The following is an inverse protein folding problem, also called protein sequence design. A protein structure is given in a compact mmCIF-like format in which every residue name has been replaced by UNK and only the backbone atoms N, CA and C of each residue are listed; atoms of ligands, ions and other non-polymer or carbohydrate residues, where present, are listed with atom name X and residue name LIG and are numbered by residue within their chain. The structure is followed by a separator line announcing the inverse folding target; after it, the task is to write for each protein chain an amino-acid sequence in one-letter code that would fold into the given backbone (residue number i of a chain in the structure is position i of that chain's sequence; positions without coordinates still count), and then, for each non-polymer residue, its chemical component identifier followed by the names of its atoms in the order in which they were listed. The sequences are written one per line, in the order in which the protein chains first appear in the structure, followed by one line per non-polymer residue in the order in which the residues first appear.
data_IF_985840507755
#
_entry.id   IF_985840507755
#
_cell.length_a   1.000
_cell.length_b   1.000
_cell.length_c   1.000
_cell.angle_alpha   90.00
_cell.angle_beta   90.00
_cell.angle_gamma   90.00
#
_symmetry.space_group_name_H-M   'P 1'
#
loop_
_entity.id
_entity.type
_entity.pdbx_description
1 polymer ?
#
# COMPACT_ATOMS: atom_id res chain seq x y z
N UNK A 1 -55.26 -30.91 -47.19
CA UNK A 1 -53.76 -30.74 -46.94
C UNK A 1 -53.68 -29.45 -46.57
N UNK A 2 -52.95 -29.23 -45.59
CA UNK A 2 -52.74 -28.09 -44.97
C UNK A 2 -51.26 -28.54 -43.72
N UNK A 3 -50.00 -28.36 -44.39
CA UNK A 3 -49.34 -28.35 -43.28
C UNK A 3 -47.67 -28.40 -44.04
N UNK A 4 -47.10 -27.38 -44.32
CA UNK A 4 -45.62 -26.79 -44.52
C UNK A 4 -45.35 -25.81 -44.70
N UNK A 5 -45.52 -24.71 -43.57
CA UNK A 5 -45.09 -23.37 -43.97
C UNK A 5 -44.50 -22.78 -42.18
N UNK A 6 -44.69 -23.47 -41.23
CA UNK A 6 -44.11 -23.11 -39.63
C UNK A 6 -43.22 -24.10 -39.45
N UNK A 7 -42.23 -24.35 -40.03
CA UNK A 7 -41.01 -25.02 -40.00
C UNK A 7 -39.82 -24.94 -39.80
N UNK A 8 -40.05 -23.16 -40.38
CA UNK A 8 -38.75 -22.77 -40.43
C UNK A 8 -38.50 -20.71 -39.80
N UNK A 9 -39.35 -20.76 -38.55
CA UNK A 9 -38.72 -19.71 -37.58
C UNK A 9 -37.80 -19.93 -36.71
N UNK A 10 -37.64 -21.08 -36.06
CA UNK A 10 -36.58 -21.22 -35.15
C UNK A 10 -35.18 -21.18 -35.19
N UNK A 11 -34.68 -20.88 -36.08
CA UNK A 11 -33.17 -20.71 -36.44
C UNK A 11 -32.82 -18.94 -36.72
N UNK A 12 -33.29 -18.21 -36.60
CA UNK A 12 -33.10 -16.75 -37.02
C UNK A 12 -32.62 -15.77 -35.68
N UNK A 13 -33.10 -16.52 -34.54
CA UNK A 13 -32.83 -15.47 -33.33
C UNK A 13 -30.89 -16.27 -32.87
N UNK A 14 -30.92 -17.65 -32.71
CA UNK A 14 -29.29 -17.50 -32.62
C UNK A 14 -28.19 -17.16 -33.00
N UNK A 15 -28.44 -16.58 -34.44
CA UNK A 15 -27.23 -15.95 -34.64
C UNK A 15 -26.82 -14.54 -33.75
N UNK A 16 -27.59 -13.39 -33.35
CA UNK A 16 -27.62 -12.30 -32.67
C UNK A 16 -27.00 -12.61 -31.48
N UNK A 17 -27.80 -13.59 -30.65
CA UNK A 17 -27.25 -13.79 -29.15
C UNK A 17 -25.38 -13.99 -29.35
N UNK A 18 -25.21 -15.33 -30.51
CA UNK A 18 -23.49 -15.69 -30.08
C UNK A 18 -22.52 -14.30 -31.05
N UNK A 19 -23.31 -13.28 -31.31
CA UNK A 19 -22.81 -12.13 -31.80
C UNK A 19 -22.65 -11.15 -30.80
N UNK A 20 -23.29 -10.76 -29.94
CA UNK A 20 -23.28 -10.23 -28.16
C UNK A 20 -22.59 -10.81 -27.92
N UNK A 21 -22.61 -12.23 -27.68
CA UNK A 21 -21.44 -13.11 -26.40
C UNK A 21 -19.81 -12.95 -27.19
N UNK A 22 -19.86 -12.96 -28.39
CA UNK A 22 -18.55 -12.80 -29.23
C UNK A 22 -17.82 -10.90 -29.00
N UNK A 23 -18.56 -10.35 -29.13
CA UNK A 23 -18.58 -8.60 -28.58
C UNK A 23 -17.94 -8.48 -27.13
N UNK A 24 -18.65 -8.62 -26.28
CA UNK A 24 -18.48 -9.22 -25.10
C UNK A 24 -17.15 -9.72 -24.79
N UNK A 25 -16.74 -11.16 -25.47
CA UNK A 25 -15.27 -11.64 -25.09
C UNK A 25 -14.29 -10.74 -25.49
N UNK A 26 -15.04 -9.80 -26.18
CA UNK A 26 -13.75 -8.94 -27.16
C UNK A 26 -13.31 -7.66 -26.31
N UNK A 27 -13.98 -7.09 -25.20
CA UNK A 27 -13.92 -6.13 -24.33
C UNK A 27 -13.28 -6.04 -23.26
N UNK A 28 -12.66 -7.14 -22.67
CA UNK A 28 -11.51 -7.22 -21.73
C UNK A 28 -10.43 -6.70 -22.29
N UNK A 29 -9.82 -6.39 -23.65
CA UNK A 29 -8.38 -5.63 -24.11
C UNK A 29 -8.46 -4.48 -23.87
N UNK A 30 -9.54 -3.60 -22.81
CA UNK A 30 -9.72 -2.47 -22.59
C UNK A 30 -9.21 -1.96 -21.17
N UNK A 31 -9.47 -2.97 -20.78
CA UNK A 31 -8.50 -3.18 -19.11
C UNK A 31 -7.27 -2.43 -18.95
N UNK A 32 -7.04 -1.05 -19.12
CA UNK A 32 -5.25 -0.88 -19.01
C UNK A 32 -4.84 -1.01 -17.59
N UNK A 33 -4.08 -1.56 -17.16
CA UNK A 33 -3.46 -1.52 -15.78
C UNK A 33 -3.19 0.27 -15.43
N UNK A 34 -3.49 0.44 -14.53
CA UNK A 34 -3.14 2.02 -13.55
C UNK A 34 -1.84 2.38 -13.73
N UNK A 35 -1.65 2.86 -14.82
CA UNK A 35 0.35 2.86 -15.16
C UNK A 35 0.32 4.36 -14.50
N UNK A 36 -0.41 5.17 -14.27
CA UNK A 36 -0.17 6.46 -13.49
C UNK A 36 0.29 6.79 -12.40
N UNK A 37 -0.43 5.67 -11.15
CA UNK A 37 -0.52 5.31 -9.41
C UNK A 37 1.72 5.57 -9.40
N UNK A 38 1.18 4.29 -10.53
CA UNK A 38 2.78 3.64 -10.33
C UNK A 38 3.73 4.42 -10.88
N UNK A 39 3.76 5.35 -11.96
CA UNK A 39 4.58 5.77 -12.09
C UNK A 39 4.67 7.28 -10.99
N UNK A 40 3.75 7.54 -10.50
CA UNK A 40 3.57 9.00 -9.34
C UNK A 40 4.49 8.02 -8.11
N UNK A 41 4.78 6.96 -7.61
CA UNK A 41 5.28 6.59 -6.97
C UNK A 41 6.41 6.17 -6.67
N UNK A 42 6.95 5.90 -8.38
CA UNK A 42 8.10 6.13 -8.21
C UNK A 42 8.89 7.30 -8.60
N UNK A 43 8.17 8.19 -8.93
CA UNK A 43 8.82 9.87 -9.16
C UNK A 43 8.71 10.61 -7.77
N UNK A 44 8.20 10.58 -6.86
CA UNK A 44 7.90 10.95 -5.37
C UNK A 44 7.98 10.01 -4.26
N UNK A 45 8.63 8.63 -4.43
CA UNK A 45 9.14 7.84 -3.10
C UNK A 45 10.91 8.38 -3.15
N UNK A 46 11.04 8.36 -1.71
CA UNK A 46 12.13 8.54 -1.16
C UNK A 46 12.83 6.94 -1.07
N UNK A 47 13.96 6.57 -1.47
CA UNK A 47 14.46 5.24 -1.31
C UNK A 47 15.05 4.83 0.33
N UNK A 48 14.35 4.19 0.91
CA UNK A 48 15.42 3.51 2.01
C UNK A 48 16.59 2.77 2.00
N UNK A 49 17.97 2.88 2.31
CA UNK A 49 19.01 2.30 1.27
C UNK A 49 19.40 0.95 2.40
N UNK A 50 19.30 1.33 3.38
CA UNK A 50 19.74 0.28 4.56
C UNK A 50 18.43 -0.01 5.74
N UNK A 51 18.82 -1.22 5.96
CA UNK A 51 17.82 -1.71 7.26
C UNK A 51 19.09 -2.08 8.33
N UNK A 52 20.25 -1.94 8.34
CA UNK A 52 21.48 -2.01 9.18
C UNK A 52 21.13 -0.83 10.39
N UNK A 53 20.99 -1.24 11.42
CA UNK A 53 20.87 -0.18 12.48
C UNK A 53 22.45 0.47 12.58
N UNK A 54 23.55 0.73 11.99
CA UNK A 54 24.39 1.56 12.12
C UNK A 54 25.27 2.51 10.97
N UNK A 55 24.32 2.16 9.88
CA UNK A 55 24.01 3.00 8.77
C UNK A 55 24.03 4.35 8.94
N UNK A 56 24.71 5.17 8.21
CA UNK A 56 24.31 6.88 8.36
C UNK A 56 22.42 7.15 7.94
N UNK A 57 21.86 7.83 8.55
CA UNK A 57 20.97 8.24 8.13
C UNK A 57 20.05 9.12 7.57
N UNK A 58 21.48 9.34 6.08
CA UNK A 58 20.51 10.33 5.44
C UNK A 58 19.65 10.01 4.63
N UNK A 59 19.25 8.99 4.03
CA UNK A 59 18.19 7.98 3.78
C UNK A 59 17.00 8.77 4.58
N UNK A 60 17.20 8.70 5.19
CA UNK A 60 15.22 9.12 6.51
C UNK A 60 15.85 10.67 6.97
N UNK A 61 16.32 11.58 6.62
CA UNK A 61 15.70 12.41 6.82
C UNK A 61 14.46 13.53 6.11
N UNK A 62 14.33 12.94 4.87
CA UNK A 62 12.70 12.89 4.42
C UNK A 62 12.03 12.98 5.22
N UNK A 63 11.53 11.63 6.21
CA UNK A 63 10.84 11.08 7.26
C UNK A 63 11.12 11.69 8.22
N UNK A 64 12.25 12.47 8.88
CA UNK A 64 11.73 13.70 9.96
C UNK A 64 11.46 15.06 9.52
N UNK A 65 11.61 15.30 8.03
CA UNK A 65 11.35 16.44 7.56
C UNK A 65 9.01 15.88 7.00
N UNK A 66 8.89 15.16 6.64
CA UNK A 66 7.82 14.81 6.82
C UNK A 66 6.75 14.75 8.14
N UNK A 67 7.75 14.39 9.48
CA UNK A 67 7.26 13.83 10.61
C UNK A 67 7.38 15.73 11.08
N UNK A 68 8.04 16.37 10.81
CA UNK A 68 8.13 17.94 11.35
C UNK A 68 7.74 18.11 13.20
N UNK A 69 7.26 18.87 13.15
CA UNK A 69 6.89 19.44 15.08
C UNK A 69 5.89 18.84 15.42
N UNK A 70 5.41 16.98 14.89
CA UNK A 70 4.54 16.79 15.75
C UNK A 70 5.10 16.27 17.50
N UNK A 71 4.13 16.17 18.06
CA UNK A 71 4.77 15.71 19.38
C UNK A 71 4.94 13.97 19.74
N UNK A 72 3.79 13.34 19.18
CA UNK A 72 3.43 11.92 19.04
C UNK A 72 3.79 11.41 17.75
N UNK A 73 4.91 10.10 17.54
CA UNK A 73 5.00 9.39 16.37
C UNK A 73 4.11 7.93 16.56
N UNK A 74 3.25 7.32 15.56
CA UNK A 74 3.01 6.14 16.07
C UNK A 74 3.66 5.14 14.65
N UNK A 75 4.54 4.15 15.52
CA UNK A 75 4.79 3.11 14.36
C UNK A 75 4.55 1.65 14.32
N UNK A 76 3.69 1.74 13.38
CA UNK A 76 2.73 0.01 13.22
C UNK A 76 3.60 -0.82 12.87
N UNK A 77 3.22 -2.28 12.62
CA UNK A 77 4.06 -2.94 11.98
C UNK A 77 2.92 -3.57 10.47
N UNK A 78 3.56 -4.47 9.55
CA UNK A 78 3.03 -5.25 8.78
C UNK A 78 1.95 -6.61 8.51
N UNK A 79 3.21 -7.20 9.73
CA UNK A 79 2.88 -8.59 10.02
C UNK A 79 3.41 -8.58 11.88
N UNK A 80 2.40 -9.46 12.49
CA UNK A 80 3.83 -10.22 13.64
C UNK A 80 5.06 -10.63 13.16
N UNK A 81 6.25 -10.19 13.64
CA UNK A 81 7.38 -11.40 13.82
C UNK A 81 7.61 -11.00 12.08
N UNK A 82 7.37 -9.98 11.37
CA UNK A 82 8.41 -9.68 10.26
C UNK A 82 9.62 -9.08 10.81
N UNK A 83 10.54 -9.76 10.56
CA UNK A 83 12.07 -9.43 11.25
C UNK A 83 12.65 -7.94 10.23
N UNK A 84 12.19 -8.13 8.98
CA UNK A 84 12.38 -6.68 8.06
C UNK A 84 11.76 -5.77 8.81
N UNK A 85 10.80 -5.49 8.96
CA UNK A 85 9.65 -4.75 9.97
C UNK A 85 10.31 -4.07 10.95
N UNK A 86 10.94 -5.19 11.61
CA UNK A 86 11.49 -4.95 13.15
C UNK A 86 12.79 -4.00 13.27
N UNK A 87 13.71 -4.83 12.20
CA UNK A 87 15.36 -3.96 11.67
C UNK A 87 14.70 -2.82 11.16
N UNK A 88 13.95 -2.44 10.14
CA UNK A 88 13.53 -0.76 9.87
C UNK A 88 12.96 -0.40 11.07
N UNK A 89 12.11 -0.74 11.68
CA UNK A 89 11.66 -0.21 12.90
C UNK A 89 12.49 0.50 13.55
N UNK A 90 13.52 -0.28 13.91
CA UNK A 90 15.05 -0.13 15.33
C UNK A 90 15.37 1.21 14.54
N UNK A 91 15.97 1.01 13.14
CA UNK A 91 17.20 1.92 13.08
C UNK A 91 16.49 3.26 12.84
N UNK A 92 14.94 3.28 12.39
CA UNK A 92 13.97 4.59 12.32
C UNK A 92 14.27 4.98 13.67
N UNK A 93 13.92 4.48 14.71
CA UNK A 93 13.58 5.00 16.04
C UNK A 93 14.98 5.38 16.79
N UNK A 94 16.14 5.00 16.22
CA UNK A 94 17.15 5.43 16.68
C UNK A 94 17.47 6.61 15.63
N UNK A 95 17.36 6.62 14.73
CA UNK A 95 17.19 7.78 14.01
C UNK A 95 16.62 9.22 14.76
N UNK A 96 14.92 9.11 15.00
CA UNK A 96 14.37 9.69 15.31
C UNK A 96 14.63 10.17 17.09
N UNK A 97 15.53 9.20 17.68
CA UNK A 97 16.11 9.51 19.12
C UNK A 97 17.11 10.81 19.13
N UNK A 98 18.07 10.19 17.75
CA UNK A 98 19.63 10.61 17.90
C UNK A 98 19.25 12.16 17.00
N UNK A 99 18.61 12.37 15.70
CA UNK A 99 18.22 13.38 15.04
C UNK A 99 17.03 14.28 15.38
N UNK A 100 15.98 13.55 15.74
CA UNK A 100 14.68 14.52 15.66
C UNK A 100 14.63 14.74 17.37
N UNK A 101 15.38 14.19 18.25
CA UNK A 101 14.97 14.42 19.97
C UNK A 101 13.53 13.67 20.80
N UNK A 102 12.86 12.53 19.40
CA UNK A 102 11.97 12.19 19.80
C UNK A 102 12.64 10.77 21.09
N UNK A 103 11.82 10.35 22.65
CA UNK A 103 11.87 9.55 23.28
C UNK A 103 10.57 8.66 23.01
N UNK A 104 11.04 7.22 23.61
CA UNK A 104 11.12 6.09 23.41
C UNK A 104 9.71 5.95 24.31
N UNK A 105 8.63 5.73 24.51
CA UNK A 105 7.30 5.43 25.11
C UNK A 105 6.84 4.19 25.02
N UNK A 106 7.39 2.76 26.23
CA UNK A 106 6.87 1.65 26.52
C UNK A 106 5.92 2.05 27.08
N UNK A 107 4.84 1.30 27.43
CA UNK A 107 3.59 1.08 27.94
C UNK A 107 3.76 1.01 29.58
N UNK A 108 5.04 1.31 30.28
CA UNK A 108 5.37 1.04 31.55
C UNK A 108 5.87 2.42 31.69
N UNK A 109 5.90 3.66 31.15
CA UNK A 109 5.95 4.58 31.82
C UNK A 109 4.87 5.65 32.52
N UNK A 110 5.14 6.52 33.43
CA UNK A 110 4.27 7.04 34.03
C UNK A 110 3.60 8.20 33.52
N UNK A 111 2.23 8.54 34.43
CA UNK A 111 0.83 9.33 33.78
C UNK A 111 1.01 10.39 32.80
N UNK A 112 2.20 10.79 32.42
CA UNK A 112 1.91 12.05 31.23
C UNK A 112 3.14 11.45 30.30
N UNK A 113 2.92 11.57 28.91
CA UNK A 113 3.38 11.16 27.56
C UNK A 113 4.48 12.74 27.67
N UNK A 114 5.83 12.57 27.95
CA UNK A 114 6.81 13.66 27.09
C UNK A 114 6.40 14.20 25.55
N UNK A 115 6.56 15.68 26.08
CA UNK A 115 6.91 16.42 24.39
C UNK A 115 7.93 15.56 23.47
N UNK A 116 7.31 15.12 22.32
CA UNK A 116 8.27 13.96 21.61
C UNK A 116 7.98 12.75 21.74
N UNK A 117 6.83 12.33 21.47
CA UNK A 117 7.03 10.92 22.21
C UNK A 117 6.66 9.99 21.07
N UNK A 118 7.72 8.22 21.12
CA UNK A 118 7.37 7.48 20.16
C UNK A 118 6.37 6.55 21.03
N UNK A 119 4.75 6.26 20.16
CA UNK A 119 4.47 5.24 20.63
C UNK A 119 4.42 4.35 19.46
N UNK A 120 4.60 2.81 19.98
CA UNK A 120 4.87 1.54 19.39
C UNK A 120 3.98 0.80 20.03
N UNK A 121 3.31 -0.63 19.48
CA UNK A 121 2.43 -1.76 20.14
C UNK A 121 3.62 -2.98 19.61
N UNK A 122 3.85 -3.59 21.01
CA UNK A 122 3.91 -4.70 21.01
C UNK A 122 2.66 -5.92 20.33
N UNK A 123 2.47 -6.06 19.45
CA UNK A 123 1.23 -7.16 18.96
C UNK A 123 1.45 -8.60 19.47
#
# INVERSE_FOLDING_TARGET
MRATSECKRENAIYPLGYLTIAIAMLFPAHCRAQTTVGRFVRENAQAVHSLNFDEPFADLESVGKAIGDTSIVMLGEQAHGDGSTFLAKSRLIKYLHVCAGFYLIDRLLPNHLPKNAIQYTYA
#
